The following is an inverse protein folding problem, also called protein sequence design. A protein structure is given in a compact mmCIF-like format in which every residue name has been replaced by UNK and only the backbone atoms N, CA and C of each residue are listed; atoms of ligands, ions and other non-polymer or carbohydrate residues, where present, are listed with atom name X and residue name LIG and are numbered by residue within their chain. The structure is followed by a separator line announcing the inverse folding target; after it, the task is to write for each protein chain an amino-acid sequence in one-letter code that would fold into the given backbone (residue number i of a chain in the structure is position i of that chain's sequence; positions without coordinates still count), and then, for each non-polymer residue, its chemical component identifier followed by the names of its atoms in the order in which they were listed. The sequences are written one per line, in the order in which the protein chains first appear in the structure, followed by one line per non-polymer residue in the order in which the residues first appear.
data_IF_029960437921
#
_entry.id   IF_029960437921
#
_cell.length_a   1.000
_cell.length_b   1.000
_cell.length_c   1.000
_cell.angle_alpha   90.00
_cell.angle_beta   90.00
_cell.angle_gamma   90.00
#
_symmetry.space_group_name_H-M   'P 1'
#
loop_
_entity.id
_entity.type
_entity.pdbx_description
1 polymer ?
#
# COMPACT_ATOMS: atom_id res chain seq x y z
N UNK A 1 8.23 21.52 -3.73
CA UNK A 1 6.38 20.70 -3.49
C UNK A 1 7.15 19.29 -2.66
N UNK A 2 6.71 19.26 -1.25
CA UNK A 2 7.14 17.72 -0.79
C UNK A 2 5.00 17.64 -1.45
N UNK A 3 5.37 15.75 -0.55
CA UNK A 3 4.17 14.76 -0.80
C UNK A 3 4.40 14.32 0.85
N UNK A 4 3.28 14.29 1.28
CA UNK A 4 2.57 13.38 2.48
C UNK A 4 1.89 12.70 2.51
N UNK A 5 1.68 11.90 3.12
CA UNK A 5 0.67 11.00 3.81
C UNK A 5 -0.53 11.64 4.30
N UNK A 6 -1.71 11.97 4.08
CA UNK A 6 -3.00 12.22 4.58
C UNK A 6 -3.48 11.59 5.62
N UNK A 7 -2.61 10.65 5.75
CA UNK A 7 -3.96 10.02 7.48
C UNK A 7 -2.88 9.65 7.99
N UNK A 8 -1.06 9.34 7.97
CA UNK A 8 -0.29 9.05 8.40
C UNK A 8 0.97 10.54 9.02
N UNK A 9 0.42 11.90 7.65
CA UNK A 9 1.86 12.16 7.87
C UNK A 9 3.34 12.58 7.60
N UNK A 10 3.77 11.04 7.02
CA UNK A 10 4.67 11.00 6.72
C UNK A 10 5.03 11.06 5.43
N UNK A 11 6.39 11.87 4.97
CA UNK A 11 7.00 12.21 3.89
C UNK A 11 6.77 11.46 3.24
N UNK A 12 6.13 11.15 1.71
CA UNK A 12 6.45 10.31 0.66
C UNK A 12 7.33 10.45 0.00
N UNK A 13 7.66 11.74 -0.49
CA UNK A 13 8.20 12.56 -1.52
C UNK A 13 8.73 13.44 -0.87
N UNK A 14 10.49 13.64 -0.81
CA UNK A 14 10.81 14.87 -0.38
C UNK A 14 10.25 16.19 -1.54
N UNK A 15 10.63 17.19 -0.81
CA UNK A 15 10.56 18.52 -1.93
C UNK A 15 10.94 19.52 -1.40
N UNK A 16 11.05 20.62 -2.40
CA UNK A 16 11.59 21.99 -2.12
C UNK A 16 10.31 22.34 -1.49
N UNK A 17 10.89 24.12 -0.55
CA UNK A 17 9.45 24.54 0.49
C UNK A 17 9.19 26.02 -0.54
N UNK A 18 8.63 25.37 -2.03
CA UNK A 18 8.11 26.64 -2.98
C UNK A 18 6.78 25.52 -3.62
N UNK A 19 5.71 25.71 -2.29
CA UNK A 19 4.38 25.87 -2.27
C UNK A 19 3.73 25.15 -1.14
N UNK A 20 2.68 24.80 -1.56
CA UNK A 20 1.49 23.89 -0.49
C UNK A 20 1.76 22.41 -1.03
N UNK A 21 1.88 21.50 0.36
CA UNK A 21 1.94 20.49 0.23
C UNK A 21 1.10 19.44 -1.42
N UNK A 22 1.52 18.33 -1.26
CA UNK A 22 0.72 17.68 -2.34
C UNK A 22 0.17 16.29 -1.23
N UNK A 23 -0.72 15.81 -1.19
CA UNK A 23 -0.53 14.42 -0.62
C UNK A 23 -1.42 13.50 -1.11
N UNK A 24 -1.21 12.14 -0.81
CA UNK A 24 -1.51 10.93 -1.13
C UNK A 24 -1.49 9.58 0.24
N UNK A 25 -1.71 8.67 0.11
CA UNK A 25 -1.42 7.45 1.21
C UNK A 25 0.21 7.30 0.64
N UNK A 26 0.68 6.99 1.94
CA UNK A 26 2.45 6.35 2.01
C UNK A 26 1.88 4.72 1.79
N UNK A 27 2.71 3.72 1.18
CA UNK A 27 2.59 2.33 1.16
C UNK A 27 1.42 1.22 2.17
N UNK A 28 2.13 1.81 3.21
CA UNK A 28 1.34 1.06 4.75
C UNK A 28 0.23 1.60 4.86
N UNK A 29 -0.19 3.17 4.50
CA UNK A 29 -1.54 3.14 5.09
C UNK A 29 -2.49 2.92 3.63
N UNK A 30 -1.81 2.78 2.77
CA UNK A 30 -2.82 2.21 1.26
C UNK A 30 -2.60 0.76 0.94
N UNK A 31 -2.11 0.19 2.22
CA UNK A 31 -1.97 -1.10 2.19
C UNK A 31 -3.66 -1.92 2.90
N UNK A 32 -2.73 -1.12 4.28
CA UNK A 32 -4.57 -1.25 5.36
C UNK A 32 -5.67 -0.49 4.59
N UNK A 33 -5.67 0.18 4.01
CA UNK A 33 -7.07 1.00 3.29
C UNK A 33 -7.48 0.14 2.01
N UNK A 34 -6.42 -0.84 1.40
CA UNK A 34 -6.67 -2.05 0.59
C UNK A 34 -7.29 -3.60 0.87
N UNK A 35 -6.78 -3.57 2.11
CA UNK A 35 -7.06 -5.20 3.09
C UNK A 35 -8.34 -4.89 3.07
N UNK A 36 -9.33 -4.65 3.49
CA UNK A 36 -10.83 -5.05 3.22
C UNK A 36 -11.35 -5.27 1.50
N UNK A 37 -11.30 -4.21 1.13
CA UNK A 37 -11.33 -4.03 -0.52
C UNK A 37 -10.68 -5.90 -1.14
N UNK A 38 -9.26 -5.94 -1.14
CA UNK A 38 -9.16 -7.61 -2.00
C UNK A 38 -9.22 -8.40 -1.06
N UNK A 39 -9.32 -8.63 0.70
CA UNK A 39 -9.48 -9.70 0.56
C UNK A 39 -11.04 -10.22 0.94
N UNK A 40 -11.90 -9.40 0.83
CA UNK A 40 -13.34 -9.36 0.35
C UNK A 40 -13.56 -10.24 -0.99
N UNK A 41 -12.42 -9.55 -2.35
CA UNK A 41 -12.32 -10.21 -3.83
C UNK A 41 -11.96 -11.76 -3.28
N UNK A 42 -10.59 -11.69 -2.38
CA UNK A 42 -10.31 -13.54 -2.28
C UNK A 42 -11.79 -14.24 -1.72
N UNK A 43 -11.97 -13.49 -0.91
CA UNK A 43 -13.03 -14.43 0.06
C UNK A 43 -14.02 -15.32 -1.25
N UNK A 44 -14.55 -14.23 -2.25
CA UNK A 44 -15.59 -14.18 -3.27
C UNK A 44 -15.26 -15.47 -4.24
N UNK A 45 -13.48 -15.33 -4.34
CA UNK A 45 -12.69 -16.12 -5.24
C UNK A 45 -12.73 -17.43 -4.70
N UNK A 46 -12.81 -18.10 -3.58
CA UNK A 46 -12.55 -19.11 -3.13
C UNK A 46 -11.30 -19.01 -2.63
N UNK A 47 -9.82 -18.05 -2.41
CA UNK A 47 -9.32 -17.52 -2.16
C UNK A 47 -8.71 -17.47 -0.41
N UNK A 48 -7.30 -17.74 -0.08
CA UNK A 48 -7.42 -17.47 1.43
C UNK A 48 -7.19 -15.75 1.25
N UNK A 49 -7.45 -14.67 2.55
CA UNK A 49 -7.54 -13.52 2.78
C UNK A 49 -6.54 -13.01 3.20
N UNK A 50 -5.10 -13.12 2.10
CA UNK A 50 -4.40 -12.89 2.68
C UNK A 50 -3.33 -11.80 2.09
N UNK A 51 -4.27 -11.01 1.81
CA UNK A 51 -3.66 -9.52 1.14
C UNK A 51 -3.41 -8.81 2.02
N UNK A 52 -1.90 -8.13 2.00
CA UNK A 52 -1.54 -7.05 3.21
C UNK A 52 -0.85 -8.42 4.66
N UNK A 53 -0.96 -9.55 4.46
CA UNK A 53 -0.23 -10.07 5.76
C UNK A 53 1.23 -10.14 5.51
N UNK A 54 2.05 -10.34 3.96
CA UNK A 54 2.93 -10.67 4.13
C UNK A 54 3.96 -9.37 4.10
N UNK A 55 5.13 -9.30 4.72
CA UNK A 55 6.00 -8.23 4.98
C UNK A 55 7.00 -8.15 4.37
N UNK A 56 7.96 -9.53 4.37
CA UNK A 56 9.33 -9.04 3.37
C UNK A 56 9.29 -10.31 2.44
N UNK A 57 8.28 -11.66 2.50
CA UNK A 57 8.40 -12.47 1.80
C UNK A 57 6.80 -12.76 1.53
N UNK A 58 6.70 -13.39 0.09
CA UNK A 58 5.65 -14.39 -0.43
C UNK A 58 6.42 -14.99 -1.31
N UNK A 59 5.65 -16.76 -0.90
CA UNK A 59 6.00 -17.91 -1.60
C UNK A 59 4.82 -18.24 -2.30
N UNK A 60 3.60 -17.66 -2.84
CA UNK A 60 2.78 -17.09 -3.92
C UNK A 60 3.38 -17.13 -5.08
N UNK A 61 4.07 -17.59 -5.62
CA UNK A 61 4.68 -17.30 -7.34
C UNK A 61 3.45 -16.75 -8.15
N UNK A 62 3.89 -15.48 -8.62
CA UNK A 62 3.63 -14.66 -9.61
C UNK A 62 1.98 -13.83 -8.62
N UNK A 63 1.96 -13.54 -7.65
CA UNK A 63 1.19 -13.08 -6.73
C UNK A 63 0.88 -11.56 -7.48
N UNK A 64 -0.28 -11.38 -7.99
CA UNK A 64 -0.47 -9.74 -8.09
C UNK A 64 -0.21 -8.80 -6.85
N UNK A 65 -0.63 -8.96 -6.19
CA UNK A 65 -0.23 -7.80 -5.02
C UNK A 65 1.26 -7.83 -4.24
N UNK A 66 2.04 -9.02 -4.75
CA UNK A 66 3.55 -9.06 -4.45
C UNK A 66 4.52 -7.04 -4.37
N UNK A 67 3.68 -6.77 -5.12
CA UNK A 67 4.41 -5.30 -5.37
C UNK A 67 4.12 -4.05 -4.03
N UNK A 68 2.80 -4.49 -3.54
CA UNK A 68 2.25 -3.68 -2.63
C UNK A 68 2.19 -4.58 -0.99
N UNK A 69 2.50 -6.01 -1.16
CA UNK A 69 2.50 -6.48 0.18
C UNK A 69 4.26 -6.45 0.38
N UNK A 70 5.08 -6.92 -0.59
CA UNK A 70 6.33 -7.65 -0.44
C UNK A 70 7.18 -6.17 -0.46
N UNK A 71 7.19 -5.99 -1.93
CA UNK A 71 8.62 -4.95 -2.43
C UNK A 71 7.90 -3.39 -1.99
N UNK A 72 6.63 -3.09 -1.15
CA UNK A 72 6.24 -1.62 -1.01
C UNK A 72 6.58 -0.97 -1.82
N UNK A 73 5.91 -1.39 -3.27
CA UNK A 73 5.80 -0.30 -4.33
C UNK A 73 4.71 -0.15 -5.03
N UNK A 74 4.55 0.78 -5.74
CA UNK A 74 3.23 1.00 -6.45
C UNK A 74 3.43 1.52 -8.06
#
# INVERSE_FOLDING_TARGET
MRTVCFHCHTVIRPGLDDGPDSSGLCIDCLREALKPLYRSQQKKQGLFECFGTANDYCDQAGCRYNRICVQRTI
#
